data_IF_232468940525
#
_entry.id   IF_232468940525
#
_cell.length_a   1.000
_cell.length_b   1.000
_cell.length_c   1.000
_cell.angle_alpha   90.00
_cell.angle_beta   90.00
_cell.angle_gamma   90.00
#
_symmetry.space_group_name_H-M   'P 1'
#
loop_
_entity.id
_entity.type
_entity.pdbx_description
1 polymer ?
#
# COMPACT_ATOMS: atom_id res chain seq x y z
N UNK A 1 5.59 -14.32 8.51
CA UNK A 1 6.55 -13.48 8.76
C UNK A 1 6.41 -12.50 9.16
N UNK A 2 7.29 -11.51 10.05
CA UNK A 2 6.84 -10.01 10.25
C UNK A 2 8.33 -9.29 9.49
N UNK A 3 7.94 -8.37 9.16
CA UNK A 3 8.66 -7.46 7.90
C UNK A 3 8.93 -6.46 8.84
N UNK A 4 9.36 -6.89 10.23
CA UNK A 4 9.99 -5.73 11.37
C UNK A 4 10.88 -6.63 11.93
N UNK A 5 11.99 -6.49 12.20
CA UNK A 5 12.93 -7.32 12.29
C UNK A 5 13.02 -7.56 14.20
N UNK A 6 13.41 -6.27 14.47
CA UNK A 6 13.76 -5.70 15.71
C UNK A 6 12.76 -4.14 16.42
N UNK A 7 12.96 -4.18 17.61
CA UNK A 7 12.46 -2.74 18.48
C UNK A 7 13.22 -2.30 18.73
N UNK A 8 13.29 -0.83 17.95
CA UNK A 8 14.15 0.15 18.50
C UNK A 8 14.07 1.42 19.43
N UNK A 9 12.88 0.84 20.50
CA UNK A 9 11.71 1.69 21.21
C UNK A 9 12.44 1.91 22.26
N UNK A 10 11.88 1.88 23.52
CA UNK A 10 12.24 2.46 24.77
C UNK A 10 11.85 0.84 25.16
N UNK A 11 12.41 0.21 26.15
CA UNK A 11 11.83 -0.93 26.85
C UNK A 11 10.55 -0.34 27.89
N UNK A 12 10.06 -1.92 27.64
CA UNK A 12 7.96 -1.49 27.71
C UNK A 12 7.37 -1.15 26.92
N UNK A 13 7.72 -0.48 25.36
CA UNK A 13 7.49 0.60 24.93
C UNK A 13 5.90 -0.07 24.07
N UNK A 14 4.55 0.30 24.51
CA UNK A 14 3.32 -0.61 23.75
C UNK A 14 3.48 -0.99 22.37
N UNK A 15 4.08 0.28 21.70
CA UNK A 15 4.25 0.71 19.91
C UNK A 15 4.67 -0.54 19.16
N UNK A 16 5.81 -1.17 19.49
CA UNK A 16 6.79 -1.34 18.74
C UNK A 16 5.42 -3.23 18.13
N UNK A 17 4.70 -3.66 19.03
CA UNK A 17 4.84 -5.36 19.28
C UNK A 17 3.18 -4.85 18.33
N UNK A 18 2.28 -3.83 18.22
CA UNK A 18 1.13 -3.36 17.08
C UNK A 18 1.88 -3.54 15.71
N UNK A 19 3.07 -2.65 15.66
CA UNK A 19 3.64 -2.10 14.56
C UNK A 19 4.22 -3.81 13.78
N UNK A 20 4.92 -4.36 14.66
CA UNK A 20 5.19 -5.93 14.26
C UNK A 20 4.18 -6.90 13.65
N UNK A 21 2.51 -7.04 14.51
CA UNK A 21 1.83 -7.88 14.21
C UNK A 21 1.05 -7.43 12.68
N UNK A 22 1.07 -5.91 12.75
CA UNK A 22 0.66 -5.22 11.43
C UNK A 22 1.77 -5.74 9.81
N UNK A 23 2.90 -5.58 10.36
CA UNK A 23 3.84 -5.74 9.49
C UNK A 23 4.19 -7.39 9.11
N UNK A 24 3.65 -8.56 10.08
CA UNK A 24 3.31 -9.46 9.34
C UNK A 24 2.24 -9.53 8.65
N UNK A 25 0.82 -8.98 9.03
CA UNK A 25 -0.30 -8.91 8.20
C UNK A 25 -0.39 -8.20 7.13
N UNK A 26 0.40 -7.27 6.99
CA UNK A 26 0.08 -6.51 5.66
C UNK A 26 1.48 -6.09 4.97
N UNK A 27 2.72 -6.34 5.49
CA UNK A 27 3.79 -5.96 5.45
C UNK A 27 4.08 -5.75 3.86
N UNK A 28 3.85 -6.75 3.04
CA UNK A 28 4.33 -6.75 1.63
C UNK A 28 4.16 -6.24 0.85
N UNK A 29 2.47 -5.32 1.43
CA UNK A 29 1.87 -4.15 0.95
C UNK A 29 1.44 -3.44 1.48
N UNK A 30 2.16 -3.18 2.65
CA UNK A 30 1.56 -1.96 3.57
C UNK A 30 2.27 -0.57 3.24
N UNK A 31 1.99 0.72 2.98
CA UNK A 31 2.56 2.05 3.22
C UNK A 31 2.25 2.40 4.42
N UNK A 32 2.85 2.93 4.64
CA UNK A 32 2.82 3.89 6.07
C UNK A 32 3.45 4.91 6.10
N UNK A 33 2.11 6.22 6.23
CA UNK A 33 2.62 7.27 6.68
C UNK A 33 3.23 7.66 8.27
N UNK A 34 4.08 8.10 8.63
CA UNK A 34 4.56 8.55 9.73
C UNK A 34 4.79 9.58 10.00
N UNK A 35 4.06 10.13 11.76
CA UNK A 35 4.25 11.38 12.41
C UNK A 35 6.14 10.99 12.76
N UNK A 36 6.40 12.32 12.90
CA UNK A 36 7.38 12.88 13.26
C UNK A 36 7.45 12.75 14.58
N UNK A 37 8.26 11.87 15.34
CA UNK A 37 7.88 11.43 16.91
C UNK A 37 9.11 10.42 17.23
N UNK A 38 8.60 9.85 18.26
CA UNK A 38 9.29 8.54 18.59
C UNK A 38 9.38 7.47 17.53
N UNK A 39 7.94 7.27 16.52
CA UNK A 39 8.30 6.00 15.56
C UNK A 39 8.74 6.24 14.61
N UNK A 40 9.45 7.72 14.49
CA UNK A 40 10.58 8.24 13.62
C UNK A 40 11.82 7.64 13.77
N UNK A 41 12.13 8.18 15.27
CA UNK A 41 13.32 7.67 15.75
C UNK A 41 13.78 6.23 15.49
N UNK A 42 12.54 5.49 16.34
CA UNK A 42 12.85 3.95 16.32
C UNK A 42 13.22 3.27 14.54
N UNK A 43 11.93 3.86 13.64
CA UNK A 43 11.75 3.25 12.06
C UNK A 43 12.24 4.02 11.44
N UNK A 44 12.78 5.18 11.49
CA UNK A 44 13.38 5.70 9.95
C UNK A 44 14.84 6.48 10.68
N UNK A 45 15.43 5.61 11.82
CA UNK A 45 16.87 6.66 12.11
C UNK A 45 17.61 5.65 11.26
N UNK A 46 18.68 6.41 10.23
CA UNK A 46 19.47 6.42 9.27
C UNK A 46 21.08 5.97 10.71
N UNK A 47 21.51 4.92 10.10
CA UNK A 47 21.76 4.07 9.10
C UNK A 47 20.65 2.71 9.49
N UNK A 48 20.08 2.66 10.46
CA UNK A 48 19.50 1.44 11.13
C UNK A 48 17.55 1.94 11.03
N UNK A 49 17.70 0.65 10.42
CA UNK A 49 15.89 0.59 10.66
C UNK A 49 15.32 -0.89 10.53
N UNK A 50 14.29 -0.88 11.52
CA UNK A 50 13.79 -1.96 12.01
C UNK A 50 12.46 -2.72 10.51
N UNK A 51 12.21 -1.80 9.79
CA UNK A 51 11.75 -2.82 8.48
C UNK A 51 12.60 -3.55 7.67
N UNK A 52 11.76 -4.73 7.28
CA UNK A 52 12.66 -5.18 6.20
C UNK A 52 11.78 -5.43 5.09
N UNK A 53 12.26 -6.77 3.93
CA UNK A 53 11.83 -7.06 2.69
C UNK A 53 11.53 -8.43 2.88
N UNK A 54 10.58 -9.22 2.24
CA UNK A 54 10.10 -10.51 2.07
C UNK A 54 11.37 -11.42 1.66
N UNK A 55 11.49 -12.52 1.00
CA UNK A 55 12.17 -13.30 0.06
C UNK A 55 11.94 -12.34 -1.63
N UNK A 56 10.92 -12.12 -1.93
CA UNK A 56 10.66 -11.57 -2.77
C UNK A 56 10.92 -9.87 -3.58
N UNK A 57 11.53 -9.40 -2.22
CA UNK A 57 11.99 -7.96 -2.14
C UNK A 57 11.21 -6.83 -1.49
N UNK A 58 9.61 -7.38 -1.27
CA UNK A 58 8.68 -6.34 -0.89
C UNK A 58 8.46 -6.87 0.75
N UNK A 59 8.06 -4.88 0.82
CA UNK A 59 7.91 -4.90 2.36
C UNK A 59 7.45 -3.11 2.53
N UNK A 60 7.38 -3.18 3.56
CA UNK A 60 6.79 -1.53 4.38
C UNK A 60 7.36 -0.38 3.53
N UNK A 61 6.09 0.39 2.57
CA UNK A 61 6.93 1.45 2.54
C UNK A 61 6.73 2.78 3.18
N UNK A 62 8.02 3.25 4.28
CA UNK A 62 7.80 3.54 5.22
C UNK A 62 7.94 5.49 4.68
N UNK A 63 7.88 6.40 4.82
CA UNK A 63 7.38 7.38 4.80
C UNK A 63 6.94 8.26 5.78
N UNK A 64 8.03 9.57 6.32
CA UNK A 64 7.96 10.80 7.63
C UNK A 64 7.04 12.02 7.18
N UNK A 65 6.62 12.40 7.87
CA UNK A 65 6.01 13.64 7.45
C UNK A 65 6.22 14.01 8.85
N UNK A 66 5.70 15.61 8.90
CA UNK A 66 5.81 16.34 9.98
C UNK A 66 5.03 15.91 11.09
N UNK A 67 4.97 16.44 12.62
CA UNK A 67 4.30 16.17 13.53
C UNK A 67 2.49 16.63 13.53
N UNK A 68 2.80 17.51 13.11
CA UNK A 68 1.56 18.29 12.73
C UNK A 68 0.77 17.71 11.40
N UNK A 69 0.82 17.19 10.15
CA UNK A 69 0.47 17.21 9.49
C UNK A 69 0.11 15.55 9.21
N UNK A 70 0.83 14.80 9.41
CA UNK A 70 0.90 13.35 9.26
C UNK A 70 -0.51 13.09 8.94
N UNK A 71 -1.66 13.47 9.76
CA UNK A 71 -3.30 12.83 9.28
C UNK A 71 -3.80 12.85 7.68
N UNK A 72 -3.25 14.82 7.25
CA UNK A 72 -3.66 14.88 5.69
C UNK A 72 -2.69 14.11 5.29
N UNK A 73 -1.49 14.22 5.24
CA UNK A 73 -0.49 13.76 4.48
C UNK A 73 -0.90 11.97 3.93
N UNK A 74 -1.37 11.17 5.28
CA UNK A 74 -1.93 9.26 5.25
C UNK A 74 -2.54 9.85 3.96
N UNK A 75 -4.10 10.52 4.64
CA UNK A 75 -4.90 10.72 3.62
C UNK A 75 -4.57 11.05 2.40
N UNK A 76 -3.80 11.74 1.60
CA UNK A 76 -3.43 12.17 1.00
C UNK A 76 -2.59 11.27 0.10
N UNK A 77 -1.76 10.50 0.47
CA UNK A 77 -1.29 9.12 -0.25
C UNK A 77 -2.46 8.22 -0.09
N UNK A 78 -3.50 8.49 0.36
CA UNK A 78 -4.66 7.34 -0.04
C UNK A 78 -5.24 7.41 -1.13
N UNK A 79 -5.60 9.04 -1.42
CA UNK A 79 -6.03 9.96 -2.31
C UNK A 79 -5.89 9.21 -3.57
N UNK A 80 -3.97 9.48 -3.63
CA UNK A 80 -3.44 9.42 -4.21
C UNK A 80 -3.75 8.35 -5.23
N UNK A 81 -3.13 7.27 -4.55
CA UNK A 81 -3.00 5.41 -4.71
C UNK A 81 -4.78 5.20 -5.29
N UNK A 82 -5.64 5.14 -4.49
CA UNK A 82 -7.07 5.19 -5.26
C UNK A 82 -7.42 5.78 -6.27
N UNK A 83 -6.83 7.07 -6.68
CA UNK A 83 -7.27 7.76 -7.68
C UNK A 83 -6.44 6.63 -8.97
N UNK A 84 -5.41 6.40 -9.08
CA UNK A 84 -3.97 5.61 -10.15
C UNK A 84 -4.80 4.41 -9.77
N UNK A 85 -5.43 3.81 -9.06
CA UNK A 85 -6.59 2.41 -9.40
C UNK A 85 -7.39 2.83 -10.18
N UNK A 86 -8.01 3.67 -9.34
CA UNK A 86 -9.55 4.14 -10.46
C UNK A 86 -8.94 4.44 -11.97
N UNK A 87 -8.45 4.90 -12.17
CA UNK A 87 -7.80 5.42 -13.69
C UNK A 87 -7.38 3.82 -14.48
N UNK A 88 -6.71 2.88 -13.64
CA UNK A 88 -5.89 1.67 -14.01
C UNK A 88 -7.48 0.65 -14.49
N UNK A 89 -8.21 0.86 -13.38
CA UNK A 89 -9.61 0.03 -13.55
C UNK A 89 -10.29 0.66 -14.55
N UNK A 90 -10.77 1.91 -15.00
CA UNK A 90 -10.72 2.37 -16.13
C UNK A 90 -10.21 1.87 -17.50
N UNK A 91 -9.08 1.59 -17.60
CA UNK A 91 -8.48 1.03 -18.84
C UNK A 91 -8.70 -0.30 -18.81
N UNK A 92 -8.94 -1.01 -17.97
CA UNK A 92 -9.23 -2.14 -17.28
C UNK A 92 -10.72 -2.58 -18.18
N UNK A 93 -11.33 -1.90 -17.75
CA UNK A 93 -13.30 -1.61 -18.68
C UNK A 93 -12.96 -1.53 -20.17
N UNK A 94 -12.18 -0.39 -20.14
CA UNK A 94 -12.42 -0.07 -21.94
C UNK A 94 -11.38 -1.40 -22.92
N UNK A 95 -10.68 -2.20 -22.06
CA UNK A 95 -9.68 -3.50 -22.77
C UNK A 95 -11.00 -4.24 -22.79
N UNK A 96 -12.20 -4.40 -21.66
CA UNK A 96 -12.65 -5.42 -21.74
C UNK A 96 -14.00 -5.01 -22.69
N UNK A 97 -14.30 -3.65 -22.88
CA UNK A 97 -15.09 -3.55 -23.78
C UNK A 97 -15.04 -3.62 -25.35
N UNK A 98 -13.82 -3.41 -25.34
CA UNK A 98 -12.75 -3.85 -26.87
C UNK A 98 -12.92 -5.27 -27.37
N UNK A 99 -13.08 -6.10 -26.63
CA UNK A 99 -12.72 -7.61 -26.11
C UNK A 99 -11.42 -7.42 -26.69
N UNK A 100 -10.05 -6.78 -26.10
CA UNK A 100 -8.82 -6.65 -26.36
C UNK A 100 -8.07 -7.76 -25.28
N UNK A 101 -7.40 -9.00 -26.14
CA UNK A 101 -6.27 -9.57 -25.52
C UNK A 101 -7.17 -11.05 -25.56
N UNK A 102 -6.29 -12.11 -25.23
CA UNK A 102 -6.65 -13.78 -25.55
C UNK A 102 -8.03 -13.57 -24.13
N UNK A 103 -9.17 -14.47 -24.04
CA UNK A 103 -10.61 -14.86 -23.60
C UNK A 103 -9.62 -15.33 -22.27
N UNK A 104 -8.38 -15.67 -22.01
CA UNK A 104 -7.73 -16.41 -20.56
C UNK A 104 -7.18 -14.74 -20.06
N UNK A 105 -6.77 -13.86 -20.31
CA UNK A 105 -6.38 -12.56 -20.03
C UNK A 105 -7.70 -11.70 -19.93
N UNK A 106 -8.42 -11.51 -20.58
CA UNK A 106 -9.85 -11.05 -20.03
C UNK A 106 -10.60 -11.77 -19.28
N UNK A 107 -10.43 -12.78 -18.53
CA UNK A 107 -11.07 -13.58 -17.72
C UNK A 107 -10.19 -12.72 -16.61
N UNK A 108 -9.11 -12.99 -16.45
CA UNK A 108 -8.03 -12.11 -15.30
C UNK A 108 -8.46 -10.93 -14.99
N UNK A 109 -8.55 -9.98 -16.15
CA UNK A 109 -8.84 -8.57 -16.13
C UNK A 109 -10.23 -8.59 -15.06
N UNK A 110 -11.20 -8.99 -15.63
CA UNK A 110 -12.41 -9.36 -15.00
C UNK A 110 -12.65 -9.69 -13.63
N UNK A 111 -11.62 -11.01 -13.40
CA UNK A 111 -11.36 -11.00 -11.61
C UNK A 111 -11.06 -10.17 -10.94
N UNK A 112 -9.65 -9.32 -11.66
CA UNK A 112 -9.17 -8.20 -10.84
C UNK A 112 -10.28 -7.49 -11.06
N UNK A 113 -11.01 -6.98 -11.37
CA UNK A 113 -11.87 -5.49 -11.45
C UNK A 113 -12.96 -6.32 -10.41
N UNK A 114 -13.32 -6.93 -10.62
CA UNK A 114 -14.50 -7.53 -9.08
C UNK A 114 -14.27 -7.41 -8.30
N UNK A 115 -12.71 -7.97 -7.75
CA UNK A 115 -11.87 -8.07 -6.33
C UNK A 115 -11.21 -6.66 -6.09
N UNK A 116 -10.96 -6.01 -7.06
CA UNK A 116 -9.69 -5.24 -6.84
C UNK A 116 -9.92 -4.58 -5.68
N UNK A 117 -10.83 -3.96 -4.86
CA UNK A 117 -11.59 -3.35 -3.26
C UNK A 117 -10.93 -4.48 -2.24
N UNK A 118 -10.49 -5.93 -2.54
CA UNK A 118 -10.37 -6.95 -1.57
C UNK A 118 -8.92 -6.98 -1.30
N UNK A 119 -8.62 -6.78 0.07
CA UNK A 119 -7.09 -7.27 0.43
C UNK A 119 -6.70 -8.80 0.30
N UNK A 120 -7.74 -9.64 0.55
CA UNK A 120 -7.33 -11.13 0.40
C UNK A 120 -7.47 -11.54 -1.07
N UNK A 121 -6.48 -12.01 -1.15
CA UNK A 121 -5.61 -12.64 -2.61
C UNK A 121 -5.60 -11.81 -3.51
N UNK A 122 -5.04 -10.43 -2.79
CA UNK A 122 -4.81 -9.41 -4.02
C UNK A 122 -2.80 -9.51 -4.84
N UNK A 123 -2.18 -10.63 -4.07
CA UNK A 123 -1.39 -10.59 -4.73
C UNK A 123 -0.90 -11.77 -5.47
N UNK A 124 -1.79 -12.21 -5.52
CA UNK A 124 -2.03 -13.92 -6.02
C UNK A 124 -2.92 -13.03 -7.40
N UNK A 125 -3.76 -12.57 -7.40
CA UNK A 125 -4.93 -11.96 -8.10
C UNK A 125 -3.69 -11.06 -9.28
N UNK A 126 -2.74 -9.66 -8.65
CA UNK A 126 -1.98 -9.25 -9.21
C UNK A 126 -0.49 -9.79 -9.80
N UNK A 127 -0.22 -11.25 -9.45
CA UNK A 127 0.97 -11.95 -10.09
C UNK A 127 0.51 -12.84 -11.22
N UNK A 128 -0.90 -13.36 -11.57
CA UNK A 128 -1.22 -13.66 -12.62
C UNK A 128 -1.47 -13.21 -13.36
N UNK A 129 -2.00 -11.23 -13.13
CA UNK A 129 -2.68 -10.77 -14.06
C UNK A 129 -1.18 -9.82 -14.62
N UNK A 130 -0.34 -9.92 -13.86
CA UNK A 130 0.72 -9.14 -14.75
C UNK A 130 1.39 -10.33 -15.11
N UNK A 131 1.75 -11.09 -15.06
CA UNK A 131 1.97 -12.62 -15.78
C UNK A 131 1.41 -12.71 -17.11
N UNK A 132 0.06 -12.95 -17.38
CA UNK A 132 -0.54 -12.94 -18.55
C UNK A 132 -0.56 -11.82 -19.57
N UNK A 133 -0.61 -10.41 -19.06
CA UNK A 133 -0.40 -9.01 -19.54
C UNK A 133 1.15 -8.77 -20.15
N UNK A 134 2.39 -9.41 -19.16
CA UNK A 134 3.50 -9.56 -20.00
C UNK A 134 3.67 -10.30 -20.95
N UNK A 135 3.08 -11.44 -21.68
CA UNK A 135 2.89 -11.89 -22.61
C UNK A 135 2.33 -11.57 -23.89
N UNK A 136 0.93 -10.61 -23.86
CA UNK A 136 0.06 -10.28 -24.62
C UNK A 136 0.53 -8.17 -24.70
N UNK A 137 0.97 -7.59 -23.77
CA UNK A 137 1.49 -6.21 -23.61
C UNK A 137 1.74 -5.33 -25.16
N UNK A 138 2.61 -6.46 -25.87
CA UNK A 138 3.13 -5.89 -26.81
C UNK A 138 2.10 -5.76 -27.83
N UNK A 139 1.12 -6.56 -28.20
CA UNK A 139 -0.26 -6.45 -28.91
C UNK A 139 -1.13 -5.85 -28.87
N UNK A 140 -1.20 -4.67 -27.99
CA UNK A 140 -2.15 -3.40 -28.36
C UNK A 140 -1.99 -2.29 -27.46
N UNK A 141 -1.83 -1.25 -27.64
CA UNK A 141 -0.96 -0.01 -26.79
C UNK A 141 -2.04 0.02 -25.69
N UNK A 142 -3.58 -1.08 -25.34
CA UNK A 142 -4.00 -0.31 -24.43
C UNK A 142 -3.71 -1.44 -23.02
N UNK A 143 -3.32 -2.81 -23.51
CA UNK A 143 -2.57 -3.71 -22.93
C UNK A 143 -1.23 -2.76 -22.31
N UNK A 144 -0.63 -2.65 -23.03
CA UNK A 144 0.62 -2.13 -22.89
C UNK A 144 0.44 -0.82 -21.88
N UNK A 145 -0.01 0.10 -21.83
CA UNK A 145 -0.72 1.01 -20.65
C UNK A 145 -1.22 0.31 -19.24
N UNK A 146 -1.75 -0.76 -19.46
CA UNK A 146 -2.21 -1.30 -18.39
C UNK A 146 -1.09 -2.33 -17.41
N UNK A 147 -0.26 -2.84 -18.13
CA UNK A 147 0.39 -3.38 -17.93
C UNK A 147 1.75 -2.50 -17.13
N UNK A 148 2.07 -1.31 -17.92
CA UNK A 148 2.89 -0.23 -17.40
C UNK A 148 2.28 0.50 -15.73
N UNK A 149 1.33 -0.22 -15.37
CA UNK A 149 0.76 0.47 -14.17
C UNK A 149 0.84 -1.04 -13.33
N UNK A 150 1.40 -2.16 -13.87
CA UNK A 150 1.29 -3.32 -12.91
C UNK A 150 1.40 -3.28 -11.38
N UNK A 151 2.39 -2.48 -10.88
CA UNK A 151 2.95 -2.05 -9.22
C UNK A 151 1.17 -1.93 -8.63
N UNK A 152 0.07 -0.85 -9.37
CA UNK A 152 -1.12 -0.71 -8.34
C UNK A 152 -1.85 -1.55 -8.88
N UNK A 153 -1.51 -3.34 -9.28
CA UNK A 153 -2.49 -4.01 -9.43
C UNK A 153 -2.73 -4.80 -8.14
N UNK A 154 -1.96 -4.67 -7.26
CA UNK A 154 -2.15 -5.17 -5.73
C UNK A 154 -2.80 -3.73 -5.14
N UNK A 155 -3.53 -4.08 -4.32
CA UNK A 155 -4.19 -3.20 -3.04
C UNK A 155 -3.03 -2.96 -2.15
N UNK A 156 -2.91 -1.75 -2.15
CA UNK A 156 -1.66 -1.84 -0.65
C UNK A 156 -3.09 -1.61 0.53
N UNK A 157 -2.09 -1.44 1.57
CA UNK A 157 -2.42 -1.61 3.06
C UNK A 157 -2.33 -0.36 3.47
N UNK A 158 -2.90 1.07 3.50
CA UNK A 158 -2.80 2.22 4.05
C UNK A 158 -2.28 2.18 5.90
N UNK A 159 -1.53 2.78 6.37
CA UNK A 159 -1.45 2.92 7.37
C UNK A 159 -0.73 4.55 8.07
N UNK A 160 -1.84 5.12 8.51
CA UNK A 160 -1.25 6.50 9.73
C UNK A 160 -0.44 5.90 10.81
N UNK A 161 0.69 6.18 11.01
CA UNK A 161 1.07 5.53 12.11
C UNK A 161 2.28 6.66 13.31
N UNK A 162 2.18 6.94 14.29
CA UNK A 162 2.69 7.65 15.01
C UNK A 162 2.82 7.23 16.36
N UNK A 163 3.90 8.05 17.33
CA UNK A 163 3.50 7.73 18.57
C UNK A 163 2.24 8.67 19.41
N UNK A 164 2.53 7.82 20.74
CA UNK A 164 1.46 8.16 21.79
C UNK A 164 1.44 10.17 21.80
N UNK A 165 2.16 10.81 21.45
CA UNK A 165 2.93 12.12 22.11
C UNK A 165 2.19 12.67 20.56
N UNK A 166 1.99 12.30 19.20
CA UNK A 166 0.94 12.85 18.31
C UNK A 166 -0.27 12.02 17.96
N UNK A 167 -0.37 10.76 18.78
CA UNK A 167 -1.71 10.78 18.64
C UNK A 167 -2.99 11.01 19.87
N UNK A 168 -2.33 10.83 20.82
CA UNK A 168 -3.17 11.33 22.05
C UNK A 168 -2.88 12.86 22.83
N UNK A 169 -1.31 13.25 23.03
CA UNK A 169 -1.36 14.47 23.75
C UNK A 169 -1.96 15.30 23.11
N UNK A 170 -1.42 15.56 22.23
CA UNK A 170 -1.67 17.10 21.60
C UNK A 170 -2.89 17.32 20.85
N UNK A 171 -3.71 16.38 20.98
CA UNK A 171 -5.14 16.53 20.58
C UNK A 171 -5.69 16.04 18.81
N UNK A 172 -5.22 14.76 18.19
CA UNK A 172 -5.07 13.90 17.39
C UNK A 172 -4.73 14.86 15.99
N UNK A 173 -3.95 15.61 15.79
CA UNK A 173 -3.25 16.72 14.49
C UNK A 173 -4.27 15.80 13.76
N UNK A 174 -5.50 16.11 13.31
CA UNK A 174 -6.33 16.05 12.52
C UNK A 174 -6.97 14.85 11.83
N UNK A 175 -6.39 13.46 12.64
CA UNK A 175 -7.48 12.71 12.30
C UNK A 175 -8.51 12.73 12.62
N UNK A 176 -9.18 13.41 13.14
CA UNK A 176 -10.50 13.60 13.73
C UNK A 176 -11.01 14.13 12.49
N UNK A 177 -10.71 15.08 11.60
CA UNK A 177 -11.07 15.45 10.12
C UNK A 177 -10.76 14.28 9.25
N UNK A 178 -9.85 13.69 9.39
CA UNK A 178 -9.52 12.52 8.32
C UNK A 178 -11.30 11.44 8.46
N UNK A 179 -11.46 10.87 9.88
CA UNK A 179 -12.64 10.47 10.37
C UNK A 179 -13.48 10.63 9.51
N UNK A 180 -13.69 12.26 9.61
CA UNK A 180 -15.15 12.42 9.50
C UNK A 180 -15.39 13.09 8.26
N UNK A 181 -14.38 12.49 6.44
CA UNK A 181 -14.63 12.53 5.40
C UNK A 181 -14.89 11.64 5.06
N UNK A 182 -15.45 10.51 5.76
CA UNK A 182 -15.92 9.44 4.92
C UNK A 182 -15.05 8.38 4.64
#
# INVERSE_FOLDING_TARGET
QPLMEFSGACEGCGETPYIKLLTQLFGDRMMIANATGCSSIWGGSSPVTPYTTNECGQGPAWSNSLFEDNAEYGYGMYIANRTKRQHLASLVEESLAKNVGSDSLQALLNDWLEHMAEGEGTQQRATKLAAALSEEADEDPLLTKIYEQKDLLVKTSQWIVGGDGWAYDIGFSGIDHVLASG
#
